data_IF_104359280002
#
_entry.id   IF_104359280002
#
_cell.length_a   1.000
_cell.length_b   1.000
_cell.length_c   1.000
_cell.angle_alpha   90.00
_cell.angle_beta   90.00
_cell.angle_gamma   90.00
#
_symmetry.space_group_name_H-M   'P 1'
#
loop_
_entity.id
_entity.type
_entity.pdbx_description
1 polymer ?
#
# COMPACT_ATOMS: atom_id res chain seq x y z
N UNK A 1 60.21 -36.09 1.07
CA UNK A 1 58.89 -37.02 1.96
C UNK A 1 57.84 -35.76 1.74
N UNK A 2 56.85 -36.62 1.26
CA UNK A 2 55.75 -35.87 0.68
C UNK A 2 55.30 -36.10 1.92
N UNK A 3 54.69 -34.71 2.04
CA UNK A 3 53.39 -34.30 2.98
C UNK A 3 51.96 -34.05 2.18
N UNK A 4 51.56 -35.53 2.61
CA UNK A 4 50.29 -35.28 1.93
C UNK A 4 49.53 -34.37 2.96
N UNK A 5 49.35 -32.91 2.27
CA UNK A 5 48.19 -32.09 2.83
C UNK A 5 47.07 -32.65 2.10
N UNK A 6 46.43 -33.21 3.15
CA UNK A 6 44.93 -32.79 2.92
C UNK A 6 44.13 -31.88 3.26
N UNK A 7 43.54 -31.21 2.14
CA UNK A 7 42.58 -30.25 2.19
C UNK A 7 41.41 -30.80 2.97
N UNK A 8 41.22 -29.92 3.81
CA UNK A 8 39.67 -30.44 4.55
C UNK A 8 38.74 -29.95 3.06
N UNK A 9 37.64 -30.73 3.00
CA UNK A 9 37.04 -31.06 1.91
C UNK A 9 36.31 -29.88 2.63
N UNK A 10 35.62 -28.92 2.29
CA UNK A 10 34.53 -27.77 2.58
C UNK A 10 33.59 -28.33 2.39
N UNK A 11 33.16 -28.96 3.36
CA UNK A 11 31.41 -28.97 3.13
C UNK A 11 30.59 -27.97 2.76
N UNK A 12 30.49 -27.36 1.34
CA UNK A 12 29.72 -26.69 0.93
C UNK A 12 28.45 -26.58 2.17
N UNK A 13 28.12 -25.51 2.67
CA UNK A 13 26.62 -24.73 3.08
C UNK A 13 26.11 -25.40 2.72
N UNK A 14 24.94 -26.31 2.34
CA UNK A 14 23.99 -26.33 1.81
C UNK A 14 23.47 -24.90 1.21
N UNK A 15 23.09 -24.56 0.00
CA UNK A 15 22.39 -24.02 -0.01
C UNK A 15 21.19 -23.77 0.20
N UNK A 16 20.84 -23.01 1.07
CA UNK A 16 19.36 -22.53 1.76
C UNK A 16 18.67 -22.23 1.41
N UNK A 17 17.82 -23.46 0.65
CA UNK A 17 16.52 -22.56 -0.05
C UNK A 17 15.80 -22.10 1.07
N UNK A 18 15.62 -20.64 0.40
CA UNK A 18 14.94 -19.63 1.45
C UNK A 18 13.46 -20.09 1.06
N UNK A 19 12.55 -20.18 2.35
CA UNK A 19 11.07 -20.29 1.75
C UNK A 19 10.79 -19.20 1.21
N UNK A 20 9.88 -18.97 0.36
CA UNK A 20 9.05 -18.21 -0.26
C UNK A 20 8.55 -17.14 -0.29
N UNK A 21 8.63 -16.86 1.35
CA UNK A 21 8.86 -15.84 1.79
C UNK A 21 9.20 -14.74 1.52
N UNK A 22 9.01 -14.29 0.21
CA UNK A 22 10.01 -13.11 -0.31
C UNK A 22 9.98 -11.96 0.36
N UNK A 23 10.81 -11.74 1.67
CA UNK A 23 10.99 -10.67 2.27
C UNK A 23 12.06 -9.88 0.52
N UNK A 24 11.18 -9.21 -0.03
CA UNK A 24 11.72 -8.05 -1.21
C UNK A 24 13.00 -7.59 -0.25
N UNK A 25 14.22 -7.41 -0.71
CA UNK A 25 15.26 -6.83 -0.06
C UNK A 25 14.40 -5.29 -0.07
N UNK A 26 15.13 -4.92 1.22
CA UNK A 26 14.68 -3.40 1.84
C UNK A 26 14.46 -2.65 0.62
N UNK A 27 13.72 -1.89 -0.03
CA UNK A 27 13.86 -1.34 -1.19
C UNK A 27 14.94 -0.29 -0.69
N UNK A 28 15.94 -0.18 -1.98
CA UNK A 28 17.00 1.12 -1.17
C UNK A 28 16.17 2.14 -1.97
N UNK A 29 15.28 2.07 -2.90
CA UNK A 29 13.78 3.11 -3.37
C UNK A 29 14.00 4.24 -2.09
N UNK A 30 14.21 5.69 -2.54
CA UNK A 30 13.27 6.72 -1.60
C UNK A 30 12.15 6.46 -1.56
N UNK A 31 11.27 6.41 -0.25
CA UNK A 31 10.23 6.35 0.02
C UNK A 31 9.62 7.44 0.37
N UNK A 32 8.18 8.28 0.59
CA UNK A 32 6.88 8.89 1.16
C UNK A 32 6.65 8.36 1.84
N UNK A 33 6.46 8.13 3.71
CA UNK A 33 5.43 8.16 4.65
C UNK A 33 4.61 8.60 4.62
N UNK A 34 2.81 8.17 4.94
CA UNK A 34 2.28 9.46 5.64
C UNK A 34 1.68 8.50 7.09
N UNK A 35 1.37 9.34 7.78
CA UNK A 35 0.62 8.18 8.70
C UNK A 35 -0.96 8.39 8.42
N UNK A 36 -1.94 7.50 8.99
CA UNK A 36 -3.58 7.72 8.71
C UNK A 36 -3.48 6.69 10.75
N UNK A 37 -5.31 6.84 10.36
CA UNK A 37 -5.91 6.46 11.52
C UNK A 37 -5.58 5.11 11.96
N UNK A 38 -5.69 4.38 12.89
CA UNK A 38 -5.62 3.32 13.58
C UNK A 38 -6.99 2.86 13.12
N UNK A 39 -8.26 3.38 13.02
CA UNK A 39 -9.21 3.09 12.24
C UNK A 39 -9.23 2.82 10.79
N UNK A 40 -8.64 3.83 9.96
CA UNK A 40 -8.72 3.75 8.55
C UNK A 40 -7.65 2.24 8.49
N UNK A 41 -6.66 1.96 8.78
CA UNK A 41 -5.74 0.56 8.89
C UNK A 41 -7.04 -0.43 8.94
N UNK A 42 -7.62 -0.70 10.49
CA UNK A 42 -8.86 -1.70 10.80
C UNK A 42 -9.78 -1.69 9.25
N UNK A 43 -10.22 -0.63 8.85
CA UNK A 43 -10.80 -1.21 7.57
C UNK A 43 -10.33 -1.31 6.44
N UNK A 44 -9.12 -1.09 6.01
CA UNK A 44 -8.61 -1.54 5.00
C UNK A 44 -8.17 -2.84 4.97
N UNK A 45 -7.20 -3.16 6.13
CA UNK A 45 -7.02 -4.90 6.56
C UNK A 45 -8.30 -5.59 6.37
N UNK A 46 -9.46 -5.36 7.01
CA UNK A 46 -10.79 -6.04 6.88
C UNK A 46 -11.12 -6.05 5.73
N UNK A 47 -11.27 -4.76 4.89
CA UNK A 47 -11.95 -5.07 3.67
C UNK A 47 -10.84 -5.55 2.18
N UNK A 48 -9.41 -5.61 2.33
CA UNK A 48 -8.28 -6.64 1.99
C UNK A 48 -8.72 -8.28 2.21
N UNK A 49 -9.06 -8.73 3.85
CA UNK A 49 -9.27 -10.00 3.82
C UNK A 49 -10.66 -10.38 3.35
N UNK A 50 -11.60 -9.74 3.19
CA UNK A 50 -12.81 -9.81 2.60
C UNK A 50 -12.39 -10.54 1.41
N UNK A 51 -11.88 -9.37 0.33
CA UNK A 51 -11.73 -9.79 -1.09
C UNK A 51 -10.92 -10.89 -1.36
N UNK A 52 -9.42 -11.05 -0.45
CA UNK A 52 -8.71 -12.70 -0.31
C UNK A 52 -9.58 -14.23 -0.08
N UNK A 53 -10.35 -13.60 0.85
CA UNK A 53 -11.17 -14.90 0.93
C UNK A 53 -12.38 -15.18 0.49
N UNK A 54 -12.85 -13.95 -0.28
CA UNK A 54 -14.35 -14.22 -1.42
C UNK A 54 -14.15 -15.59 -2.44
N UNK A 55 -14.93 -16.39 -2.69
CA UNK A 55 -14.67 -16.88 -4.14
C UNK A 55 -14.92 -16.17 -5.11
N UNK A 56 -15.42 -14.79 -5.33
CA UNK A 56 -15.67 -13.90 -6.80
C UNK A 56 -15.22 -12.44 -5.89
N UNK A 57 -13.84 -12.25 -6.10
CA UNK A 57 -13.50 -11.31 -5.88
C UNK A 57 -14.03 -9.61 -6.12
N UNK A 58 -14.55 -9.84 -7.43
CA UNK A 58 -15.64 -8.99 -8.27
C UNK A 58 -16.98 -8.04 -7.64
N UNK A 59 -17.50 -9.20 -6.67
CA UNK A 59 -18.88 -8.89 -5.90
C UNK A 59 -18.25 -7.86 -5.05
N UNK A 60 -16.80 -7.41 -4.72
CA UNK A 60 -16.39 -6.70 -3.59
C UNK A 60 -15.85 -5.33 -3.81
N UNK A 61 -15.61 -5.27 -5.33
CA UNK A 61 -14.92 -3.86 -6.42
C UNK A 61 -15.50 -2.91 -5.46
N UNK A 62 -16.27 -2.36 -4.86
CA UNK A 62 -17.12 -1.25 -4.47
C UNK A 62 -16.37 -0.83 -3.11
N UNK A 63 -16.04 -1.85 -2.39
CA UNK A 63 -15.21 -2.34 -0.76
C UNK A 63 -14.00 -2.09 -1.17
N UNK A 64 -13.51 -1.93 -2.13
CA UNK A 64 -12.33 -1.90 -2.69
C UNK A 64 -11.69 -0.52 -2.63
N UNK A 65 -12.85 0.06 -3.83
CA UNK A 65 -12.60 0.91 -4.49
C UNK A 65 -12.60 2.51 -3.38
N UNK A 66 -13.75 2.05 -2.29
CA UNK A 66 -14.14 3.07 -1.25
C UNK A 66 -12.52 3.46 -0.35
N UNK A 67 -11.77 1.97 -0.15
CA UNK A 67 -10.48 1.71 0.73
C UNK A 67 -9.98 2.80 -0.14
N UNK A 68 -9.38 2.67 -1.55
CA UNK A 68 -8.76 3.20 -1.77
C UNK A 68 -8.81 5.29 -2.32
N UNK A 69 -9.80 5.06 -1.90
CA UNK A 69 -10.68 6.47 -2.29
C UNK A 69 -10.28 6.88 -0.83
N UNK A 70 -10.63 6.73 0.53
CA UNK A 70 -10.06 7.52 1.56
C UNK A 70 -8.73 7.17 1.66
N UNK A 71 -7.63 6.05 1.93
CA UNK A 71 -6.44 6.04 1.51
C UNK A 71 -6.05 7.16 0.83
N UNK A 72 -6.34 7.42 0.04
CA UNK A 72 -6.32 8.85 -0.79
C UNK A 72 -5.95 9.99 -0.52
N UNK A 73 -7.26 10.14 0.04
CA UNK A 73 -7.80 11.30 0.64
C UNK A 73 -6.97 11.54 2.35
N UNK A 74 -7.17 10.45 2.73
CA UNK A 74 -5.48 10.76 3.60
C UNK A 74 -4.39 11.19 4.15
N UNK A 75 -3.94 10.33 2.33
CA UNK A 75 -2.60 10.95 1.94
C UNK A 75 -2.69 12.26 1.35
N UNK A 76 -3.85 12.63 0.79
CA UNK A 76 -3.48 14.00 0.59
C UNK A 76 -3.44 15.08 1.71
N UNK A 77 -4.71 14.58 2.78
CA UNK A 77 -5.00 15.37 3.94
C UNK A 77 -3.21 15.84 4.56
N UNK A 78 -2.75 14.53 4.79
CA UNK A 78 -1.25 14.78 5.42
C UNK A 78 -0.64 15.27 4.53
N UNK A 79 -0.45 15.85 3.31
CA UNK A 79 0.35 16.07 2.47
C UNK A 79 0.62 17.88 2.16
N UNK A 80 -0.95 17.65 1.93
CA UNK A 80 -1.45 19.43 1.71
C UNK A 80 -2.24 19.59 2.97
N UNK A 81 -3.42 19.74 3.83
CA UNK A 81 -3.61 20.01 4.32
C UNK A 81 -2.80 20.44 5.75
N UNK A 82 -2.08 19.66 6.39
CA UNK A 82 -1.62 19.68 7.19
C UNK A 82 -0.42 20.26 7.00
N UNK A 83 0.62 20.88 6.24
CA UNK A 83 1.75 21.66 6.39
C UNK A 83 0.69 23.03 6.20
N UNK A 84 -0.31 23.25 5.57
CA UNK A 84 -0.75 24.78 5.54
C UNK A 84 -0.93 24.93 6.99
N UNK A 85 -1.45 23.90 7.40
CA UNK A 85 -2.30 23.97 9.10
C UNK A 85 -1.09 24.51 9.91
N UNK A 86 0.36 23.73 10.15
CA UNK A 86 1.39 24.03 10.66
C UNK A 86 2.22 25.40 10.58
N UNK A 87 1.64 25.77 8.53
CA UNK A 87 2.57 26.90 8.26
C UNK A 87 1.64 28.37 8.53
N UNK A 88 0.51 28.08 9.94
CA UNK A 88 -0.56 29.19 9.88
C UNK A 88 -0.91 29.83 8.75
N UNK A 89 -1.21 29.54 7.17
CA UNK A 89 -1.59 29.72 6.11
C UNK A 89 -2.82 30.92 6.39
N UNK A 90 -3.16 30.69 7.42
CA UNK A 90 -4.30 31.60 7.33
C UNK A 90 -5.90 31.07 6.75
N UNK A 91 -7.09 31.47 7.59
CA UNK A 91 -8.49 30.83 7.11
C UNK A 91 -8.91 30.85 5.53
N UNK A 92 -8.30 31.61 5.46
CA UNK A 92 -8.90 31.68 3.66
C UNK A 92 -8.11 30.82 2.35
N UNK A 93 -6.89 30.26 3.16
CA UNK A 93 -6.04 29.59 2.50
C UNK A 93 -6.39 28.44 2.76
N UNK A 94 -6.75 28.00 4.27
CA UNK A 94 -7.36 26.63 4.39
C UNK A 94 -8.92 26.24 3.83
N UNK A 95 -9.63 27.42 4.02
CA UNK A 95 -10.66 26.84 3.50
C UNK A 95 -10.47 26.86 1.87
N UNK A 96 -9.83 27.88 0.84
CA UNK A 96 -9.79 27.19 -0.07
C UNK A 96 -9.08 25.93 -0.18
N UNK A 97 -8.41 25.42 -0.07
CA UNK A 97 -7.70 24.29 0.02
C UNK A 97 -8.35 23.09 0.48
N UNK A 98 -9.53 23.15 1.95
CA UNK A 98 -10.14 22.33 2.07
C UNK A 98 -11.15 22.43 0.47
N UNK A 99 -11.97 22.69 0.51
CA UNK A 99 -12.91 23.13 -0.76
C UNK A 99 -12.10 22.33 -2.20
N UNK A 100 -10.86 22.39 -2.71
CA UNK A 100 -10.36 22.00 -3.82
C UNK A 100 -9.80 20.57 -3.13
N UNK A 101 -9.44 20.69 -2.30
CA UNK A 101 -9.34 19.16 -2.09
C UNK A 101 -10.70 18.38 -1.97
N UNK A 102 -11.76 18.71 -1.59
CA UNK A 102 -13.10 18.24 -1.62
C UNK A 102 -13.32 17.60 -3.26
N UNK A 103 -13.20 18.88 -3.64
CA UNK A 103 -13.48 18.92 -5.47
C UNK A 103 -12.62 17.63 -6.06
N UNK A 104 -11.51 17.62 -5.59
CA UNK A 104 -10.26 16.69 -6.12
C UNK A 104 -10.98 15.13 -5.71
N UNK A 105 -10.91 15.01 -4.85
CA UNK A 105 -11.05 13.52 -3.96
C UNK A 105 -12.29 13.16 -4.83
N UNK A 106 -13.83 14.18 -4.89
CA UNK A 106 -14.58 13.61 -6.31
C UNK A 106 -14.30 13.06 -7.24
N UNK A 107 -13.78 13.90 -7.90
CA UNK A 107 -12.81 13.66 -9.07
C UNK A 107 -11.82 12.20 -9.01
N UNK A 108 -11.83 12.32 -8.31
CA UNK A 108 -10.19 11.24 -8.03
C UNK A 108 -11.31 9.42 -7.77
N UNK A 109 -12.40 9.90 -6.59
CA UNK A 109 -13.48 8.40 -6.17
C UNK A 109 -13.62 8.30 -7.65
N UNK A 110 -14.50 8.94 -8.55
CA UNK A 110 -14.93 8.90 -9.84
C UNK A 110 -13.82 8.21 -10.69
N UNK A 111 -12.78 8.31 -11.18
CA UNK A 111 -11.69 7.45 -11.72
C UNK A 111 -11.29 6.24 -10.81
N UNK A 112 -10.90 5.95 -9.67
CA UNK A 112 -10.98 5.25 -9.15
C UNK A 112 -11.91 4.20 -8.97
N UNK A 113 -13.02 4.47 -8.79
CA UNK A 113 -14.38 3.56 -9.24
C UNK A 113 -14.77 2.88 -10.18
N UNK A 114 -13.89 3.53 -11.64
CA UNK A 114 -14.11 3.41 -12.87
C UNK A 114 -13.42 2.53 -13.45
N UNK A 115 -11.99 2.74 -12.73
CA UNK A 115 -11.00 1.61 -12.94
C UNK A 115 -11.42 0.58 -12.13
N UNK A 116 -11.36 0.61 -10.55
CA UNK A 116 -11.46 -1.00 -10.18
C UNK A 116 -12.49 -1.68 -10.52
N UNK A 117 -13.92 -1.32 -11.21
CA UNK A 117 -15.33 -1.53 -11.75
C UNK A 117 -14.95 -2.27 -12.85
N UNK A 118 -13.80 -2.47 -13.01
CA UNK A 118 -13.34 -2.93 -15.11
C UNK A 118 -12.83 -3.90 -14.38
N UNK A 119 -11.98 -4.34 -13.34
CA UNK A 119 -10.77 -5.13 -12.85
C UNK A 119 -11.27 -6.17 -12.79
N UNK A 120 -11.00 -7.48 -13.11
CA UNK A 120 -10.93 -8.84 -13.10
C UNK A 120 -10.60 -9.15 -11.57
N UNK A 121 -10.85 -10.23 -11.32
CA UNK A 121 -10.22 -11.54 -10.23
C UNK A 121 -9.13 -10.91 -9.82
N UNK A 122 -7.66 -11.69 -11.06
CA UNK A 122 -6.53 -11.78 -10.46
C UNK A 122 -6.08 -10.22 -10.23
N UNK A 123 -6.76 -9.34 -11.08
CA UNK A 123 -6.40 -8.06 -10.86
C UNK A 123 -6.27 -7.30 -9.57
N UNK A 124 -7.76 -7.73 -8.82
CA UNK A 124 -8.22 -6.98 -7.60
C UNK A 124 -7.76 -7.43 -6.87
N UNK A 125 -7.09 -9.20 -6.48
CA UNK A 125 -6.13 -9.77 -5.53
C UNK A 125 -4.84 -8.94 -5.86
N UNK A 126 -4.31 -8.26 -6.59
CA UNK A 126 -2.61 -8.02 -7.15
C UNK A 126 -2.95 -6.47 -6.37
N UNK A 127 -3.90 -5.65 -6.79
CA UNK A 127 -4.29 -4.52 -5.92
C UNK A 127 -4.34 -4.80 -4.68
N UNK A 128 -4.81 -5.63 -3.95
CA UNK A 128 -4.96 -6.30 -2.59
C UNK A 128 -3.72 -6.10 -1.61
N UNK A 129 -2.60 -7.02 -2.53
CA UNK A 129 -1.31 -7.39 -2.11
C UNK A 129 -0.50 -6.41 -2.24
N UNK A 130 -0.18 -5.34 -3.41
CA UNK A 130 0.16 -4.11 -3.56
C UNK A 130 0.03 -3.29 -1.84
N UNK A 131 -1.50 -3.37 -1.64
CA UNK A 131 -2.15 -2.34 -0.87
C UNK A 131 -1.59 -3.21 0.94
N UNK A 132 -1.43 -4.79 0.50
CA UNK A 132 -1.12 -5.07 2.24
C UNK A 132 0.37 -4.45 2.27
N UNK A 133 1.09 -5.09 1.31
CA UNK A 133 2.79 -4.14 1.39
C UNK A 133 3.10 -3.02 1.84
N UNK A 134 2.27 -2.12 1.50
CA UNK A 134 2.27 -0.65 1.98
C UNK A 134 1.97 -0.46 3.36
N UNK A 135 0.99 -1.42 3.79
CA UNK A 135 0.93 -1.26 5.28
C UNK A 135 1.24 -2.31 6.21
N UNK A 136 2.26 -2.00 6.03
CA UNK A 136 3.69 -2.97 6.83
C UNK A 136 4.07 -1.64 7.73
#
# INVERSE_FOLDING_TARGET
MPTSSKRPSKSKATARVKPLAKASPPSTQPFLRFYHSKSLRAKTLAALATLEKAKDSTQHRDALADIIVKLTDSGMEYYFLRPLKLAKAGFFVEQSANLGMAATTRVLASVIRNIIGRMDSPQLLTVCSYIRQLMK
#
